data_IF_227998292824
#
_entry.id   IF_227998292824
#
_cell.length_a   1.000
_cell.length_b   1.000
_cell.length_c   1.000
_cell.angle_alpha   90.00
_cell.angle_beta   90.00
_cell.angle_gamma   90.00
#
_symmetry.space_group_name_H-M   'P 1'
#
loop_
_entity.id
_entity.type
_entity.pdbx_description
1 polymer ?
#
# COMPACT_ATOMS: atom_id res chain seq x y z
N UNK A 1 3.40 12.13 10.98
CA UNK A 1 2.29 13.22 9.71
C UNK A 1 1.12 13.06 9.87
N UNK A 2 0.89 13.96 9.35
CA UNK A 2 -1.05 14.58 9.41
C UNK A 2 -1.59 13.29 8.60
N UNK A 3 -2.74 13.02 8.95
CA UNK A 3 -3.76 12.23 8.60
C UNK A 3 -4.17 12.66 7.16
N UNK A 4 -3.87 11.73 6.01
CA UNK A 4 -4.26 11.71 4.98
C UNK A 4 -5.90 11.40 4.43
N UNK A 5 -6.20 11.90 4.48
CA UNK A 5 -7.82 11.49 3.52
C UNK A 5 -7.79 11.32 1.86
N UNK A 6 -7.79 10.29 1.52
CA UNK A 6 -8.01 9.87 0.56
C UNK A 6 -9.38 9.53 0.22
N UNK A 7 -10.03 10.09 -0.68
CA UNK A 7 -11.41 9.11 -0.61
C UNK A 7 -11.36 8.05 -1.46
N UNK A 8 -11.42 6.61 -0.66
CA UNK A 8 -11.17 5.46 -0.76
C UNK A 8 -12.64 5.18 -1.07
N UNK A 9 -12.79 4.74 -2.12
CA UNK A 9 -13.72 4.91 -2.69
C UNK A 9 -14.12 3.01 -2.73
N UNK A 10 -14.58 2.78 -1.45
CA UNK A 10 -15.16 1.19 -1.26
C UNK A 10 -16.74 1.73 -1.62
N UNK A 11 -16.97 0.67 -2.64
CA UNK A 11 -18.13 0.97 -3.17
C UNK A 11 -19.62 1.33 -2.15
N UNK A 12 -19.40 1.02 -0.75
CA UNK A 12 -20.48 1.33 -0.04
C UNK A 12 -21.09 3.29 0.40
N UNK A 13 -19.52 4.02 0.18
CA UNK A 13 -20.13 5.56 -0.09
C UNK A 13 -19.00 6.15 1.34
N UNK A 14 -18.87 4.92 2.08
CA UNK A 14 -18.29 5.57 3.06
C UNK A 14 -16.76 6.23 3.35
N UNK A 15 -16.51 7.50 3.84
CA UNK A 15 -14.99 8.00 3.83
C UNK A 15 -14.18 7.44 4.72
N UNK A 16 -13.38 6.79 4.14
CA UNK A 16 -12.31 5.73 4.73
C UNK A 16 -10.73 6.86 5.23
N UNK A 17 -10.94 6.79 6.30
CA UNK A 17 -9.43 8.50 7.01
C UNK A 17 -8.58 7.16 7.08
N UNK A 18 -7.66 7.19 6.73
CA UNK A 18 -5.94 6.92 7.21
C UNK A 18 -5.84 7.82 8.13
N UNK A 19 -5.64 7.15 9.30
CA UNK A 19 -5.24 7.58 10.75
C UNK A 19 -3.33 8.60 10.16
N UNK A 20 -3.13 9.63 11.41
CA UNK A 20 -2.14 9.69 11.56
C UNK A 20 -1.08 9.19 11.74
N UNK A 21 0.08 8.69 11.09
CA UNK A 21 1.73 7.56 11.19
C UNK A 21 1.14 6.11 10.31
N UNK A 22 -0.20 5.97 10.31
CA UNK A 22 -0.53 4.57 9.00
C UNK A 22 -0.32 5.68 7.27
N UNK A 23 -0.27 3.99 6.91
CA UNK A 23 -0.27 4.14 5.36
C UNK A 23 -1.66 2.65 5.06
N UNK A 24 -2.07 3.10 3.74
CA UNK A 24 -3.21 2.06 3.29
C UNK A 24 -2.34 1.75 2.20
N UNK A 25 -2.09 0.29 2.40
CA UNK A 25 -1.51 -0.18 1.35
C UNK A 25 -2.45 -1.14 0.12
N UNK A 26 -1.51 -1.21 -0.48
CA UNK A 26 -2.86 -1.97 -1.67
C UNK A 26 -1.68 -2.71 -2.86
N UNK A 27 -1.89 -3.74 -3.02
CA UNK A 27 -0.62 -4.62 -3.77
C UNK A 27 -1.37 -4.59 -5.69
N UNK A 28 -0.72 -4.36 -6.42
CA UNK A 28 -0.66 -4.54 -8.02
C UNK A 28 -1.68 -5.69 -8.34
N UNK A 29 -1.38 -7.11 -7.94
CA UNK A 29 -2.46 -7.83 -8.39
C UNK A 29 -3.52 -7.73 -7.07
N UNK A 30 -4.39 -6.87 -7.90
CA UNK A 30 -5.50 -6.76 -6.70
C UNK A 30 -6.89 -7.47 -6.53
N UNK A 31 -7.04 -8.40 -7.47
CA UNK A 31 -7.61 -9.75 -6.70
C UNK A 31 -7.43 -11.31 -6.08
N UNK A 32 -5.79 -10.52 -6.14
CA UNK A 32 -5.02 -11.82 -5.29
C UNK A 32 -4.06 -11.16 -4.28
N UNK A 33 -4.53 -10.00 -3.41
CA UNK A 33 -3.70 -9.67 -2.39
C UNK A 33 -4.50 -9.28 -1.42
N UNK A 34 -3.34 -10.17 -0.17
CA UNK A 34 -4.23 -9.60 1.20
C UNK A 34 -3.28 -8.68 1.39
N UNK A 35 -4.13 -7.29 1.84
CA UNK A 35 -3.79 -5.75 1.65
C UNK A 35 -4.46 -5.27 2.51
N UNK A 36 -4.44 -4.29 3.01
CA UNK A 36 -5.12 -3.09 4.18
C UNK A 36 -6.68 -3.13 3.36
N UNK A 37 -6.82 -3.46 2.31
CA UNK A 37 -8.91 -4.09 2.38
C UNK A 37 -9.44 -5.16 2.92
N UNK A 38 -8.73 -5.89 3.69
CA UNK A 38 -9.04 -7.03 4.59
C UNK A 38 -8.80 -5.99 5.84
N UNK A 39 -9.93 -7.08 6.47
CA UNK A 39 -9.72 -6.30 8.10
C UNK A 39 -8.58 -7.02 8.77
N UNK A 40 -8.12 -8.00 8.58
CA UNK A 40 -7.34 -8.57 9.35
C UNK A 40 -5.72 -7.90 9.14
N UNK A 41 -5.59 -7.19 8.21
CA UNK A 41 -4.26 -6.17 7.97
C UNK A 41 -4.81 -5.04 8.46
N UNK A 42 -5.43 -4.25 7.89
CA UNK A 42 -5.97 -2.74 7.98
C UNK A 42 -5.22 -2.16 7.56
N UNK A 43 -5.01 -1.15 8.65
CA UNK A 43 -4.10 0.32 8.17
C UNK A 43 -2.84 -0.01 9.04
N UNK A 44 -1.73 0.10 7.93
CA UNK A 44 -0.29 -0.02 8.73
C UNK A 44 0.28 1.19 9.55
N UNK A 45 1.19 0.71 10.01
CA UNK A 45 1.99 1.83 11.00
C UNK A 45 3.71 1.69 10.13
N UNK A 46 3.47 3.42 10.49
CA UNK A 46 4.93 3.57 9.56
C UNK A 46 5.99 3.16 9.96
N UNK A 47 5.81 2.86 11.26
CA UNK A 47 7.20 2.12 12.19
C UNK A 47 7.23 0.68 11.42
N UNK A 48 6.41 0.47 10.90
CA UNK A 48 6.74 -1.04 10.58
C UNK A 48 7.22 -1.18 9.15
N UNK A 49 7.51 0.10 8.15
CA UNK A 49 8.17 0.08 7.08
C UNK A 49 9.53 -0.05 7.15
N UNK A 50 10.13 -1.09 6.92
CA UNK A 50 11.83 -1.61 6.23
C UNK A 50 12.28 -0.16 5.48
N UNK A 51 11.55 -0.03 4.07
CA UNK A 51 12.15 0.58 3.28
C UNK A 51 11.38 0.85 1.93
N UNK A 52 11.98 1.32 1.34
CA UNK A 52 11.42 1.53 -0.69
C UNK A 52 11.78 0.75 -1.66
N UNK A 53 11.23 -0.07 -2.36
CA UNK A 53 11.95 -1.03 -3.72
C UNK A 53 12.28 0.08 -4.37
N UNK A 54 13.84 0.02 -4.67
CA UNK A 54 14.06 0.94 -5.80
C UNK A 54 14.71 0.28 -7.21
N UNK A 55 15.40 -0.85 -6.68
CA UNK A 55 15.51 -1.61 -8.27
C UNK A 55 15.35 -3.23 -8.26
N UNK A 56 15.35 -3.43 -9.00
CA UNK A 56 15.29 -5.21 -9.63
C UNK A 56 16.56 -5.89 -9.77
N UNK A 57 17.08 -6.50 -8.77
CA UNK A 57 18.12 -7.62 -9.42
C UNK A 57 18.20 -8.37 -9.52
N UNK A 58 17.27 -9.34 -9.84
CA UNK A 58 16.88 -10.77 -10.65
C UNK A 58 15.34 -10.39 -10.86
N UNK A 59 14.90 -11.60 -11.99
CA UNK A 59 15.61 -12.28 -12.74
C UNK A 59 16.70 -11.30 -13.71
N UNK A 60 17.55 -11.75 -14.32
CA UNK A 60 18.51 -10.47 -14.78
C UNK A 60 18.07 -10.14 -16.39
N UNK A 61 17.04 -11.01 -16.91
CA UNK A 61 16.69 -10.13 -18.61
C UNK A 61 15.14 -8.86 -17.47
N UNK A 62 14.96 -8.45 -16.67
CA UNK A 62 14.08 -7.73 -15.89
C UNK A 62 14.70 -6.95 -14.73
N UNK A 63 16.75 -7.04 -14.84
CA UNK A 63 17.39 -5.90 -14.17
C UNK A 63 16.81 -4.55 -14.39
N UNK A 64 16.28 -3.54 -13.41
CA UNK A 64 16.17 -2.14 -13.61
C UNK A 64 15.39 -1.50 -12.08
N UNK A 65 14.46 -0.71 -12.70
CA UNK A 65 13.84 0.35 -11.71
C UNK A 65 12.83 -0.55 -11.96
N UNK A 66 12.04 -0.83 -10.61
CA UNK A 66 10.57 -0.87 -10.45
C UNK A 66 9.19 0.32 -10.68
N UNK A 67 9.66 1.28 -11.07
CA UNK A 67 8.85 2.36 -11.59
C UNK A 67 9.19 2.31 -13.36
N UNK A 68 8.21 2.27 -13.66
CA UNK A 68 7.82 2.86 -15.44
C UNK A 68 8.27 4.42 -15.17
#
# INVERSE_FOLDING_TARGET
>A
AAPTVAKLDRHSGEEHVVPEHCVFVMGDNRNDSTDSRDERIGMVDTRDIIGKVVFIAFPFDHIGSPYK
#
